data_IF_330032613075
#
_entry.id   IF_330032613075
#
_cell.length_a   1.000
_cell.length_b   1.000
_cell.length_c   1.000
_cell.angle_alpha   90.00
_cell.angle_beta   90.00
_cell.angle_gamma   90.00
#
_symmetry.space_group_name_H-M   'P 1'
#
loop_
_entity.id
_entity.type
_entity.pdbx_description
1 polymer ?
#
# COMPACT_ATOMS: atom_id res chain seq x y z
N UNK A 1 20.53 -8.50 7.06
CA UNK A 1 20.71 -9.53 5.47
C UNK A 1 22.64 -9.20 5.06
N UNK A 2 23.28 -9.54 4.51
CA UNK A 2 24.83 -9.94 4.07
C UNK A 2 24.76 -8.77 2.71
N UNK A 3 24.00 -8.88 2.23
CA UNK A 3 23.67 -7.88 1.03
C UNK A 3 23.54 -6.63 0.91
N UNK A 4 22.96 -6.02 2.01
CA UNK A 4 22.83 -4.62 2.79
C UNK A 4 23.60 -4.14 2.97
N UNK A 5 24.81 -3.26 3.03
CA UNK A 5 25.48 -2.28 3.87
C UNK A 5 25.08 -1.49 4.71
N UNK A 6 23.60 -0.81 4.26
CA UNK A 6 23.26 0.05 5.09
C UNK A 6 22.19 0.32 4.92
N UNK A 7 21.28 0.67 5.48
CA UNK A 7 19.64 1.48 5.47
C UNK A 7 19.50 2.97 6.43
N UNK A 8 19.08 3.74 5.35
CA UNK A 8 18.61 5.14 5.83
C UNK A 8 17.02 5.25 5.78
N UNK A 9 16.71 6.02 7.20
CA UNK A 9 14.97 6.41 7.23
C UNK A 9 15.29 7.85 6.81
N UNK A 10 14.66 8.25 5.32
CA UNK A 10 14.75 9.78 5.01
C UNK A 10 13.05 9.68 5.03
N UNK A 11 12.72 11.38 4.23
CA UNK A 11 11.93 11.87 3.84
C UNK A 11 11.38 11.13 2.52
N UNK A 12 10.31 10.67 2.38
CA UNK A 12 9.61 9.88 0.98
C UNK A 12 9.90 11.10 -0.02
N UNK A 13 9.50 12.37 -0.13
CA UNK A 13 10.09 13.09 -1.10
C UNK A 13 11.54 13.10 -1.70
N UNK A 14 12.30 12.82 -0.72
CA UNK A 14 13.87 12.73 -1.30
C UNK A 14 14.55 11.87 -1.71
N UNK A 15 13.96 10.46 -1.20
CA UNK A 15 14.05 9.14 -1.53
C UNK A 15 14.78 9.21 -3.18
N UNK A 16 13.64 9.29 -4.08
CA UNK A 16 13.55 9.34 -5.58
C UNK A 16 15.01 9.91 -5.67
N UNK A 17 14.98 10.87 -5.82
CA UNK A 17 16.36 11.95 -6.22
C UNK A 17 18.28 11.20 -5.82
N UNK A 18 17.77 11.11 -4.73
CA UNK A 18 19.23 10.05 -4.03
C UNK A 18 19.30 8.88 -4.53
N UNK A 19 17.94 8.20 -4.68
CA UNK A 19 18.41 7.30 -5.46
C UNK A 19 18.92 7.53 -7.36
N UNK A 20 18.16 8.05 -7.98
CA UNK A 20 18.76 8.95 -9.35
C UNK A 20 19.73 9.37 -9.45
N UNK A 21 20.35 9.42 -8.14
CA UNK A 21 21.89 10.69 -8.22
C UNK A 21 23.19 9.09 -7.34
N UNK A 22 22.48 8.14 -7.18
CA UNK A 22 23.19 7.04 -7.01
C UNK A 22 23.62 7.36 -5.93
N UNK A 23 22.92 7.57 -4.70
CA UNK A 23 23.66 7.86 -3.56
C UNK A 23 23.35 6.53 -3.03
N UNK A 24 22.04 6.23 -3.12
CA UNK A 24 21.44 5.06 -2.55
C UNK A 24 20.94 3.69 -3.74
N UNK A 25 21.28 2.76 -3.98
CA UNK A 25 21.23 1.79 -4.92
C UNK A 25 19.32 1.65 -5.00
N UNK A 26 18.89 1.56 -3.87
CA UNK A 26 17.53 0.87 -4.22
C UNK A 26 17.04 2.25 -2.82
N UNK A 27 15.21 2.14 -3.30
CA UNK A 27 14.52 3.08 -2.27
C UNK A 27 13.13 2.22 -1.93
N UNK A 28 12.56 3.00 -1.20
CA UNK A 28 11.05 2.55 -0.68
C UNK A 28 10.37 3.95 -0.56
N UNK A 29 9.59 4.26 -1.33
CA UNK A 29 8.77 5.82 -1.62
C UNK A 29 7.58 5.94 -2.26
N UNK A 30 6.74 6.62 -2.34
CA UNK A 30 5.30 6.92 -3.00
C UNK A 30 5.59 6.77 -4.73
N UNK A 31 4.73 6.35 -5.62
CA UNK A 31 4.77 6.65 -7.14
C UNK A 31 4.58 7.96 -7.12
N UNK A 32 4.46 8.56 -6.32
CA UNK A 32 3.73 9.92 -6.21
C UNK A 32 4.68 10.97 -6.08
N UNK A 33 5.54 10.96 -5.11
CA UNK A 33 6.75 10.96 -5.07
C UNK A 33 8.22 11.01 -6.11
N UNK A 34 8.28 9.66 -6.45
CA UNK A 34 8.72 9.42 -7.55
C UNK A 34 8.37 10.52 -9.51
N UNK A 35 6.99 10.80 -9.51
CA UNK A 35 6.42 11.76 -10.62
C UNK A 35 6.67 13.10 -10.12
N UNK A 36 6.22 13.35 -8.78
CA UNK A 36 6.39 14.79 -8.51
C UNK A 36 8.17 15.20 -8.94
N UNK A 37 8.83 14.35 -8.33
CA UNK A 37 10.72 14.95 -8.56
C UNK A 37 10.83 14.62 -9.77
N UNK A 38 10.27 14.07 -10.69
CA UNK A 38 10.88 13.48 -12.15
C UNK A 38 11.90 12.59 -12.27
N UNK A 39 12.02 12.34 -11.04
CA UNK A 39 13.55 11.37 -10.81
C UNK A 39 13.42 10.13 -11.58
N UNK A 40 14.71 10.18 -12.37
CA UNK A 40 15.03 8.83 -13.32
C UNK A 40 15.25 8.05 -12.24
N UNK A 41 14.36 6.95 -12.33
CA UNK A 41 14.85 5.92 -11.38
C UNK A 41 13.86 4.30 -12.63
N UNK A 42 14.37 3.13 -11.63
CA UNK A 42 13.26 1.85 -12.26
C UNK A 42 12.56 1.35 -11.34
N UNK A 43 11.23 1.97 -11.76
CA UNK A 43 10.29 0.85 -10.72
C UNK A 43 10.37 -0.49 -10.84
N UNK A 44 10.69 -1.37 -9.60
CA UNK A 44 10.95 -2.59 -9.45
C UNK A 44 9.86 -3.35 -8.94
N UNK A 45 9.33 -2.83 -7.75
CA UNK A 45 7.81 -3.34 -7.61
C UNK A 45 7.15 -2.54 -7.01
N UNK A 46 5.67 -2.74 -6.99
CA UNK A 46 4.75 -2.16 -5.84
C UNK A 46 4.75 -3.05 -4.93
N UNK A 47 4.48 -2.40 -3.86
CA UNK A 47 4.44 -2.73 -2.10
C UNK A 47 2.82 -2.44 -1.91
N UNK A 48 1.78 -3.62 -1.67
CA UNK A 48 0.77 -3.17 -1.26
C UNK A 48 1.28 -3.33 0.31
N UNK A 49 1.26 -2.41 0.78
CA UNK A 49 1.10 -2.15 2.58
C UNK A 49 -0.34 -1.32 2.90
N UNK A 50 -0.87 -1.59 2.62
CA UNK A 50 -2.31 -1.02 2.33
C UNK A 50 -3.14 -2.41 3.28
N UNK A 51 -3.76 -1.63 4.32
CA UNK A 51 -4.58 -2.94 5.52
C UNK A 51 -6.06 -3.08 4.85
N UNK A 52 -6.23 -2.70 3.61
CA UNK A 52 -7.47 -2.48 2.85
C UNK A 52 -6.86 -3.21 1.48
N UNK A 53 -6.66 -4.29 0.80
CA UNK A 53 -5.90 -5.32 -0.41
C UNK A 53 -6.32 -4.45 -1.57
N UNK A 54 -7.05 -3.04 -1.58
CA UNK A 54 -7.44 -2.86 -2.84
C UNK A 54 -7.36 -1.32 -3.17
N UNK A 55 -6.91 -0.49 -2.03
CA UNK A 55 -6.69 1.12 -2.33
C UNK A 55 -5.71 2.01 -2.28
N UNK A 56 -5.55 2.17 -3.58
CA UNK A 56 -4.41 3.13 -3.75
C UNK A 56 -4.61 4.54 -2.94
N UNK A 57 -3.68 4.86 -2.96
CA UNK A 57 -3.74 6.64 -2.17
C UNK A 57 -4.44 7.32 -3.35
N UNK A 58 -4.79 8.63 -3.59
CA UNK A 58 -5.24 9.11 -4.37
C UNK A 58 -4.41 10.71 -4.23
N UNK A 59 -3.88 11.02 -5.24
CA UNK A 59 -3.79 12.40 -5.30
C UNK A 59 -4.99 13.45 -6.44
N UNK A 60 -5.67 14.18 -5.54
CA UNK A 60 -6.95 15.00 -5.94
C UNK A 60 -6.75 16.20 -5.92
N UNK A 61 -7.68 16.88 -7.07
CA UNK A 61 -7.92 17.94 -6.60
C UNK A 61 -9.41 18.06 -5.95
N UNK A 62 -8.99 19.36 -5.07
CA UNK A 62 -10.32 19.70 -3.84
C UNK A 62 -10.36 20.87 -4.05
N UNK A 63 -11.88 21.26 -3.77
CA UNK A 63 -12.58 22.96 -3.53
C UNK A 63 -13.30 22.88 -2.57
N UNK A 64 -13.72 23.89 -2.59
CA UNK A 64 -14.78 23.98 -0.68
C UNK A 64 -16.21 23.36 -0.98
N UNK A 65 -16.31 22.88 0.12
CA UNK A 65 -17.81 22.36 -0.54
C UNK A 65 -19.01 22.72 -0.72
N UNK A 66 -19.18 24.24 -0.68
CA UNK A 66 -19.66 25.21 -1.09
C UNK A 66 -19.73 25.83 -2.78
N UNK A 67 -18.19 25.27 -3.49
CA UNK A 67 -18.05 25.64 -4.41
C UNK A 67 -18.97 25.51 -5.42
N UNK A 68 -19.15 25.92 -6.89
CA UNK A 68 -20.36 25.60 -7.98
C UNK A 68 -19.17 24.79 -8.60
N UNK A 69 -17.70 25.03 -8.69
CA UNK A 69 -16.92 24.11 -9.51
C UNK A 69 -17.14 22.40 -9.41
N UNK A 70 -17.79 21.60 -10.21
CA UNK A 70 -17.79 19.88 -9.66
C UNK A 70 -16.92 19.33 -10.84
N UNK A 71 -16.32 19.92 -11.66
CA UNK A 71 -14.81 19.69 -12.46
C UNK A 71 -13.60 20.25 -12.16
N UNK A 72 -12.76 20.42 -12.97
CA UNK A 72 -11.68 21.31 -13.58
C UNK A 72 -12.27 22.10 -14.14
N UNK A 73 -12.70 21.63 -15.50
CA UNK A 73 -13.14 23.13 -15.85
C UNK A 73 -14.01 24.22 -15.78
N UNK A 74 -14.67 23.95 -14.22
CA UNK A 74 -15.78 24.80 -13.95
C UNK A 74 -14.48 26.09 -13.09
N UNK A 75 -12.95 25.61 -12.74
CA UNK A 75 -12.55 26.30 -12.39
C UNK A 75 -12.24 27.81 -12.95
N UNK A 76 -12.10 29.27 -12.54
CA UNK A 76 -11.48 30.44 -13.04
C UNK A 76 -10.63 30.26 -13.69
N UNK A 77 -10.30 31.00 -14.33
CA UNK A 77 -8.83 31.42 -14.85
C UNK A 77 -8.22 32.05 -13.53
N UNK A 78 -7.18 31.66 -13.34
CA UNK A 78 -5.71 32.05 -12.51
C UNK A 78 -6.64 31.48 -10.98
N UNK A 79 -7.17 30.72 -11.18
CA UNK A 79 -7.42 29.92 -9.22
C UNK A 79 -6.60 29.38 -8.92
N UNK A 80 -6.07 30.08 -7.68
CA UNK A 80 -5.21 29.74 -6.57
C UNK A 80 -4.95 28.19 -6.33
N UNK A 81 -3.94 27.32 -6.61
CA UNK A 81 -4.39 25.97 -6.33
C UNK A 81 -3.02 25.93 -4.90
N UNK A 82 -3.25 25.13 -3.86
CA UNK A 82 -2.28 24.98 -3.00
C UNK A 82 -2.09 23.53 -3.12
N UNK A 83 -0.90 22.82 -2.82
CA UNK A 83 -0.03 21.83 -3.40
C UNK A 83 1.31 21.75 -2.87
N UNK A 84 1.57 19.87 -2.14
CA UNK A 84 2.90 19.89 -2.02
C UNK A 84 3.35 18.74 -3.40
N UNK A 85 2.38 19.19 -4.85
CA UNK A 85 3.01 18.24 -5.45
C UNK A 85 2.80 19.46 -6.81
N UNK A 86 3.83 20.66 -6.62
CA UNK A 86 3.34 21.69 -7.69
C UNK A 86 3.67 20.55 -9.01
N UNK A 87 4.81 20.18 -9.72
CA UNK A 87 4.72 20.09 -10.48
C UNK A 87 3.53 18.84 -11.06
N UNK A 88 3.67 17.63 -10.35
CA UNK A 88 2.00 17.13 -10.96
C UNK A 88 1.13 17.87 -11.26
N UNK A 89 0.95 18.61 -10.21
CA UNK A 89 -0.39 19.60 -10.43
C UNK A 89 -0.40 20.90 -11.73
N UNK A 90 1.32 20.75 -11.81
CA UNK A 90 1.53 22.00 -12.70
C UNK A 90 0.94 21.34 -14.58
N UNK A 91 1.60 20.12 -14.69
CA UNK A 91 1.24 19.18 -15.85
C UNK A 91 -0.32 18.58 -16.23
N UNK A 92 -0.87 18.37 -14.58
CA UNK A 92 -2.21 17.97 -15.00
C UNK A 92 -3.19 19.54 -15.76
N UNK A 93 -2.96 20.29 -15.08
CA UNK A 93 -3.34 21.53 -15.69
C UNK A 93 -3.16 22.18 -17.17
N UNK A 94 -1.92 21.75 -16.98
CA UNK A 94 -1.21 22.04 -18.35
C UNK A 94 -1.85 20.95 -19.69
N UNK A 95 -2.30 19.55 -19.62
CA UNK A 95 -2.30 18.92 -20.14
C UNK A 95 -4.37 18.84 -20.43
N UNK A 96 -4.71 20.03 -19.45
CA UNK A 96 -6.44 20.03 -19.75
C UNK A 96 -6.55 21.39 -20.36
N UNK A 97 -4.78 21.76 -20.44
CA UNK A 97 -5.66 23.64 -21.33
C UNK A 97 -6.27 24.39 -20.11
N UNK A 98 -5.71 24.27 -18.65
CA UNK A 98 -6.11 25.06 -17.60
C UNK A 98 -5.59 26.03 -16.97
N UNK A 99 -6.17 27.53 -17.08
CA UNK A 99 -4.56 28.45 -16.36
C UNK A 99 -4.84 28.36 -15.06
N UNK A 100 -4.02 27.96 -14.20
CA UNK A 100 -4.16 28.19 -12.93
C UNK A 100 -2.94 28.70 -12.01
N UNK A 101 -2.70 29.23 -10.81
CA UNK A 101 -1.45 29.34 -9.98
C UNK A 101 -1.65 28.99 -9.16
N UNK A 102 -0.60 28.19 -9.38
CA UNK A 102 0.17 26.78 -8.21
C UNK A 102 1.05 27.89 -6.81
N UNK A 103 0.58 27.22 -5.97
CA UNK A 103 1.13 27.97 -4.76
C UNK A 103 1.94 26.58 -3.75
N UNK A 104 3.09 26.38 -3.73
CA UNK A 104 3.74 25.27 -2.65
C UNK A 104 3.61 25.41 -1.38
N UNK A 105 2.94 24.21 -0.93
CA UNK A 105 2.69 23.94 0.42
C UNK A 105 3.30 22.83 1.10
N UNK A 106 3.85 23.30 2.75
CA UNK A 106 4.42 22.41 3.13
C UNK A 106 3.49 21.73 4.74
N UNK A 107 2.13 22.07 4.42
CA UNK A 107 0.83 20.92 5.42
C UNK A 107 0.07 22.21 5.78
N UNK A 108 -0.73 21.46 6.18
CA UNK A 108 -2.21 21.87 6.58
C UNK A 108 -2.74 23.05 5.28
N UNK A 109 -2.51 22.09 4.02
CA UNK A 109 -3.15 22.89 2.85
C UNK A 109 -4.83 23.03 2.69
N UNK A 110 -5.57 21.96 3.20
CA UNK A 110 -7.07 22.17 3.57
C UNK A 110 -7.62 22.97 4.24
N UNK A 111 -6.61 24.19 5.60
CA UNK A 111 -7.12 24.81 6.22
C UNK A 111 -6.43 25.86 4.99
N UNK A 112 -6.57 26.58 4.12
CA UNK A 112 -6.04 27.65 3.25
C UNK A 112 -7.36 27.85 2.47
N UNK A 113 -8.85 26.81 1.97
CA UNK A 113 -9.64 26.99 1.35
C UNK A 113 -10.60 27.29 2.61
N UNK A 114 -11.48 28.27 1.88
CA UNK A 114 -11.27 29.02 0.99
C UNK A 114 -10.95 30.40 0.86
N UNK A 115 -10.49 30.92 1.91
CA UNK A 115 -10.24 32.17 2.36
C UNK A 115 -8.62 32.78 1.12
N UNK A 116 -7.61 32.16 1.63
CA UNK A 116 -7.01 32.02 1.14
C UNK A 116 -6.64 31.41 -0.59
N UNK A 117 -7.06 30.15 -0.58
CA UNK A 117 -6.60 29.51 -1.92
C UNK A 117 -8.35 29.22 -2.23
N UNK A 118 -8.57 28.78 -4.00
CA UNK A 118 -9.28 28.32 -4.42
C UNK A 118 -9.64 27.17 -4.63
N UNK A 119 -8.90 26.16 -4.25
CA UNK A 119 -8.30 24.91 -4.21
C UNK A 119 -7.21 24.27 -3.97
N UNK A 120 -7.38 22.77 -3.86
CA UNK A 120 -6.17 22.00 -3.39
C UNK A 120 -5.44 21.01 -4.23
N UNK A 121 -4.52 20.95 -4.53
CA UNK A 121 -4.08 19.33 -5.02
C UNK A 121 -3.22 18.62 -4.16
N UNK A 122 -4.11 17.54 -3.18
CA UNK A 122 -3.94 16.96 -2.02
C UNK A 122 -3.79 15.46 -2.26
N UNK A 123 -2.99 14.59 -1.12
CA UNK A 123 -3.26 13.30 -1.03
C UNK A 123 -4.12 12.68 -0.40
N UNK A 124 -5.22 12.20 -1.00
CA UNK A 124 -6.00 10.99 0.27
C UNK A 124 -6.21 9.75 0.08
N UNK A 125 -6.34 8.90 0.94
CA UNK A 125 -7.24 7.66 1.16
C UNK A 125 -8.45 7.28 0.40
N UNK A 126 -9.19 8.00 1.72
CA UNK A 126 -10.71 7.67 1.36
C UNK A 126 -11.40 9.21 1.32
N UNK A 127 -11.06 10.44 1.36
CA UNK A 127 -11.33 11.36 0.89
C UNK A 127 -12.02 11.96 2.22
N UNK A 128 -12.17 11.22 3.65
CA UNK A 128 -13.15 11.68 4.84
C UNK A 128 -12.17 12.66 5.25
N UNK A 129 -10.88 12.88 5.34
CA UNK A 129 -10.49 14.34 5.68
C UNK A 129 -10.64 15.39 5.24
N UNK A 130 -10.51 15.31 4.16
CA UNK A 130 -10.81 16.50 3.57
C UNK A 130 -12.53 16.56 3.51
N UNK A 131 -13.14 15.63 3.40
CA UNK A 131 -14.59 16.24 3.83
C UNK A 131 -14.95 16.90 4.95
N UNK A 132 -14.05 16.25 6.03
CA UNK A 132 -14.29 16.96 7.33
C UNK A 132 -13.91 18.56 7.33
N UNK A 133 -12.89 18.71 6.33
CA UNK A 133 -12.45 19.69 6.30
C UNK A 133 -13.29 21.02 5.37
N UNK A 134 -14.57 20.48 5.24
CA UNK A 134 -15.26 21.12 4.06
C UNK A 134 -14.85 20.99 2.73
N UNK A 135 -14.11 20.03 2.04
CA UNK A 135 -13.89 20.02 0.73
C UNK A 135 -14.30 18.96 -0.01
N UNK A 136 -14.86 19.42 -1.58
CA UNK A 136 -15.01 18.21 -1.95
C UNK A 136 -14.23 17.93 -2.93
N UNK A 137 -13.52 16.57 -3.44
CA UNK A 137 -13.16 16.05 -4.25
C UNK A 137 -13.81 16.42 -5.76
N UNK A 138 -13.33 16.91 -6.80
CA UNK A 138 -13.79 17.04 -8.27
C UNK A 138 -13.10 16.50 -9.20
N UNK A 139 -11.91 15.86 -8.95
CA UNK A 139 -10.98 14.69 -10.02
C UNK A 139 -10.23 14.48 -9.27
N UNK A 140 -9.78 12.99 -9.56
CA UNK A 140 -8.41 12.37 -9.41
C UNK A 140 -7.02 12.43 -9.99
N UNK A 141 -5.77 12.77 -10.04
CA UNK A 141 -4.55 13.62 -10.62
C UNK A 141 -4.03 12.06 -11.06
N UNK A 142 -3.97 11.15 -9.87
CA UNK A 142 -2.99 10.05 -9.83
C UNK A 142 -3.67 9.12 -9.03
N UNK A 143 -3.18 7.86 -9.23
CA UNK A 143 -3.54 7.17 -8.05
C UNK A 143 -2.43 6.53 -7.51
N UNK A 144 -1.84 6.30 -6.54
CA UNK A 144 -0.05 6.11 -5.96
C UNK A 144 -0.27 4.98 -5.45
N UNK A 145 0.81 4.16 -5.53
CA UNK A 145 0.99 3.24 -4.73
C UNK A 145 2.51 3.21 -3.90
N UNK A 146 3.18 2.58 -2.56
CA UNK A 146 4.23 2.83 -2.62
C UNK A 146 4.94 1.30 -3.21
N UNK A 147 6.00 2.26 -3.79
CA UNK A 147 7.11 1.45 -4.75
C UNK A 147 8.78 1.13 -3.93
N UNK A 148 8.86 -0.42 -4.79
CA UNK A 148 10.46 -0.49 -5.12
C UNK A 148 10.83 0.15 -5.94
N UNK A 149 12.12 1.39 -5.89
CA UNK A 149 12.74 2.04 -6.42
C UNK A 149 14.54 1.89 -6.79
N UNK A 150 14.88 1.51 -7.99
CA UNK A 150 16.10 1.43 -8.04
C UNK A 150 16.62 2.06 -8.65
N UNK A 151 18.49 3.04 -8.52
CA UNK A 151 19.02 2.88 -9.54
C UNK A 151 19.45 2.32 -11.30
N UNK A 152 19.38 2.90 -11.56
CA UNK A 152 19.28 2.37 -13.08
C UNK A 152 20.41 1.07 -13.13
N UNK A 153 21.65 2.03 -12.94
CA UNK A 153 23.22 1.58 -13.69
C UNK A 153 23.62 0.29 -11.85
N UNK A 154 22.68 0.31 -10.85
CA UNK A 154 22.71 -0.32 -9.82
C UNK A 154 22.08 -1.27 -10.03
N UNK A 155 20.83 -1.10 -10.77
CA UNK A 155 20.05 -2.33 -10.91
C UNK A 155 20.74 -3.41 -11.88
N UNK A 156 21.35 -2.94 -13.02
CA UNK A 156 21.78 -3.82 -13.55
C UNK A 156 23.59 -4.14 -13.43
N UNK A 157 23.99 -3.67 -12.30
CA UNK A 157 25.08 -4.37 -12.13
C UNK A 157 24.99 -5.37 -10.65
N UNK A 158 24.06 -5.55 -9.91
CA UNK A 158 23.30 -6.05 -8.49
C UNK A 158 22.05 -6.66 -9.13
N UNK A 159 21.46 -6.67 -9.98
CA UNK A 159 20.32 -7.41 -11.17
C UNK A 159 19.59 -8.89 -9.96
N UNK A 160 20.05 -9.23 -9.76
CA UNK A 160 20.34 -10.73 -8.77
C UNK A 160 19.69 -10.31 -7.44
N UNK A 161 20.63 -9.72 -6.77
CA UNK A 161 20.73 -9.18 -5.33
C UNK A 161 19.99 -8.29 -5.26
N UNK A 162 19.07 -7.73 -6.08
CA UNK A 162 18.43 -7.07 -6.11
C UNK A 162 16.55 -7.74 -6.50
N UNK A 163 16.73 -8.70 -7.01
CA UNK A 163 15.33 -9.37 -7.39
C UNK A 163 14.81 -9.99 -6.33
N UNK A 164 16.69 -10.52 -5.43
CA UNK A 164 16.35 -11.67 -3.90
C UNK A 164 15.75 -10.87 -3.03
N UNK A 165 16.20 -9.20 -2.74
CA UNK A 165 15.48 -8.68 -2.08
C UNK A 165 14.13 -8.11 -2.21
N UNK A 166 13.86 -7.79 -3.33
CA UNK A 166 12.22 -7.44 -3.63
C UNK A 166 11.58 -9.06 -3.33
N UNK A 167 11.65 -9.82 -3.44
CA UNK A 167 11.17 -11.62 -3.16
C UNK A 167 11.35 -11.34 -1.67
N UNK A 168 11.95 -11.25 -1.06
CA UNK A 168 11.76 -10.87 0.71
C UNK A 168 11.05 -9.96 1.35
N UNK A 169 10.82 -8.85 0.35
CA UNK A 169 10.08 -7.44 0.75
C UNK A 169 8.84 -8.39 0.51
N UNK A 170 8.34 -8.33 -0.80
CA UNK A 170 6.81 -8.90 -0.66
C UNK A 170 6.34 -10.46 -0.02
N UNK A 171 7.12 -11.05 0.20
CA UNK A 171 6.84 -11.94 1.13
C UNK A 171 6.53 -11.83 2.70
N UNK A 172 7.49 -10.77 3.03
CA UNK A 172 7.16 -10.67 3.99
C UNK A 172 5.97 -9.55 4.27
N UNK A 173 5.42 -8.88 3.15
CA UNK A 173 4.40 -7.74 3.20
C UNK A 173 3.16 -8.79 3.00
N UNK A 174 3.12 -10.12 2.30
CA UNK A 174 1.94 -10.68 2.25
C UNK A 174 1.98 -11.29 3.05
N UNK A 175 2.76 -11.68 4.04
CA UNK A 175 2.63 -12.63 5.39
C UNK A 175 1.78 -11.68 6.11
N UNK A 176 1.75 -10.05 6.17
CA UNK A 176 1.96 -9.76 7.48
C UNK A 176 0.33 -9.63 7.57
N UNK A 177 -0.41 -9.95 7.48
CA UNK A 177 -2.41 -10.24 7.10
C UNK A 177 -2.28 -11.68 7.17
N UNK A 178 -1.45 -12.60 6.71
CA UNK A 178 -1.59 -13.90 7.24
C UNK A 178 -1.15 -14.52 8.77
N UNK A 179 -1.68 -15.83 9.03
CA UNK A 179 -1.36 -16.57 9.97
C UNK A 179 -1.03 -18.10 9.71
N UNK A 180 -0.55 -18.94 10.34
CA UNK A 180 -0.50 -19.98 10.04
C UNK A 180 -1.43 -20.51 11.41
N UNK A 181 -2.60 -21.32 10.80
CA UNK A 181 -3.45 -22.24 12.27
C UNK A 181 -2.99 -23.33 11.61
N UNK A 182 -2.40 -24.19 12.87
CA UNK A 182 -2.21 -25.70 13.22
C UNK A 182 -3.21 -26.17 14.24
N UNK A 183 -3.31 -27.35 13.85
CA UNK A 183 -4.21 -28.00 15.13
C UNK A 183 -4.47 -29.81 14.95
N UNK A 184 -5.17 -30.42 16.04
CA UNK A 184 -5.48 -31.81 15.68
C UNK A 184 -6.79 -31.69 15.94
N UNK A 185 -7.48 -32.88 14.78
CA UNK A 185 -8.37 -33.50 14.64
C UNK A 185 -9.13 -34.31 14.31
N UNK A 186 -9.35 -35.23 15.32
CA UNK A 186 -10.22 -36.79 14.93
C UNK A 186 -10.41 -36.61 13.94
N UNK A 187 -9.97 -38.60 13.49
CA UNK A 187 -9.62 -38.95 12.14
C UNK A 187 -11.55 -38.95 11.92
N UNK A 188 -12.44 -38.92 12.35
CA UNK A 188 -14.14 -38.74 12.30
C UNK A 188 -14.61 -37.42 11.71
N UNK A 189 -14.00 -36.49 12.30
CA UNK A 189 -14.12 -34.85 12.20
C UNK A 189 -13.57 -34.58 11.11
N UNK A 190 -12.39 -35.16 10.44
CA UNK A 190 -11.40 -34.53 9.31
C UNK A 190 -12.09 -33.78 8.09
N UNK A 191 -12.58 -34.02 7.44
CA UNK A 191 -13.70 -34.06 6.58
C UNK A 191 -14.22 -32.52 6.56
N UNK A 192 -14.74 -32.72 7.76
CA UNK A 192 -15.95 -31.31 7.91
C UNK A 192 -15.13 -30.33 8.26
N UNK A 193 -13.74 -30.46 8.88
CA UNK A 193 -12.77 -29.41 9.66
C UNK A 193 -12.01 -28.80 8.20
N UNK A 194 -11.88 -29.49 7.29
CA UNK A 194 -11.28 -29.03 6.04
C UNK A 194 -12.46 -28.42 5.12
N UNK A 195 -13.72 -28.73 5.26
CA UNK A 195 -14.64 -27.80 4.76
C UNK A 195 -14.72 -26.68 4.91
N UNK A 196 -14.50 -26.55 6.07
CA UNK A 196 -15.05 -25.02 7.04
C UNK A 196 -13.39 -24.03 6.58
N UNK A 197 -12.55 -24.71 6.71
CA UNK A 197 -11.19 -24.04 6.91
C UNK A 197 -10.44 -23.36 5.81
N UNK A 198 -10.40 -22.43 5.53
CA UNK A 198 -9.84 -21.35 4.26
C UNK A 198 -8.00 -21.92 3.93
N UNK A 199 -8.28 -22.01 2.90
CA UNK A 199 -6.39 -22.27 2.35
C UNK A 199 -5.87 -21.52 1.09
N UNK A 200 -4.85 -21.55 1.29
CA UNK A 200 -3.85 -20.79 0.12
C UNK A 200 -4.33 -21.70 -1.34
N UNK A 201 -4.18 -23.04 -0.40
CA UNK A 201 -4.17 -24.06 -2.14
C UNK A 201 -4.92 -25.22 -1.94
N UNK A 202 -4.65 -25.84 -0.24
CA UNK A 202 -5.20 -27.06 0.52
C UNK A 202 -4.26 -26.84 2.04
N UNK A 203 -4.89 -27.26 3.04
CA UNK A 203 -4.79 -27.70 4.25
C UNK A 203 -3.47 -28.64 4.16
N UNK A 204 -2.41 -28.80 5.11
CA UNK A 204 -1.35 -29.84 5.06
C UNK A 204 -1.95 -30.70 6.19
N UNK A 205 -1.84 -32.23 5.80
CA UNK A 205 -2.50 -32.85 6.70
C UNK A 205 -1.72 -34.41 6.94
N UNK A 206 -1.29 -34.42 8.33
CA UNK A 206 -0.52 -35.51 8.41
C UNK A 206 -1.15 -36.30 10.13
N UNK A 207 -1.20 -37.95 9.82
CA UNK A 207 -1.63 -38.48 11.03
C UNK A 207 -0.84 -38.44 11.67
N UNK A 208 -1.44 -38.70 13.03
CA UNK A 208 -0.32 -38.43 14.69
C UNK A 208 -0.03 -39.72 14.99
N UNK A 209 1.32 -39.80 15.25
CA UNK A 209 1.99 -41.15 16.24
C UNK A 209 1.04 -41.70 17.51
N UNK A 210 0.28 -43.19 16.79
CA UNK A 210 -0.09 -43.81 17.44
C UNK A 210 -1.74 -43.36 17.87
N UNK A 211 -2.22 -42.80 17.15
CA UNK A 211 -3.25 -42.05 17.45
C UNK A 211 -4.65 -41.60 16.12
N UNK A 212 -5.96 -41.89 16.93
CA UNK A 212 -6.96 -41.68 15.69
C UNK A 212 -7.22 -40.14 15.24
N UNK A 213 -5.89 -39.27 15.14
CA UNK A 213 -5.97 -37.91 14.74
C UNK A 213 -4.97 -37.38 13.38
N UNK A 214 -5.52 -36.49 13.40
CA UNK A 214 -4.57 -35.97 12.51
C UNK A 214 -4.47 -34.06 12.69
N UNK A 215 -2.65 -34.27 12.82
CA UNK A 215 -2.31 -32.28 12.52
C UNK A 215 -2.91 -32.14 11.29
N UNK A 216 -3.38 -30.76 11.50
CA UNK A 216 -3.93 -29.91 10.17
C UNK A 216 -3.24 -28.73 10.36
N UNK A 217 -2.80 -27.74 9.25
CA UNK A 217 -1.80 -26.76 8.72
C UNK A 217 -2.48 -26.10 7.67
N UNK A 218 -2.97 -24.97 7.88
CA UNK A 218 -3.39 -23.97 6.96
C UNK A 218 -3.26 -22.60 6.98
N UNK A 219 -2.67 -21.51 6.01
CA UNK A 219 -2.47 -20.45 6.17
C UNK A 219 -3.74 -19.48 5.79
N UNK A 220 -3.83 -19.00 6.71
CA UNK A 220 -5.38 -18.38 6.67
C UNK A 220 -5.34 -16.62 6.67
N UNK A 221 -6.36 -16.08 6.50
CA UNK A 221 -6.25 -14.50 6.43
C UNK A 221 -6.41 -14.22 8.69
N UNK A 222 -5.69 -13.41 8.71
CA UNK A 222 -5.72 -12.58 10.10
C UNK A 222 -7.22 -11.81 10.74
N UNK A 223 -7.88 -11.32 9.45
CA UNK A 223 -8.91 -10.52 9.84
C UNK A 223 -10.31 -12.08 10.24
N UNK A 224 -9.70 -13.48 9.61
CA UNK A 224 -11.02 -14.29 9.84
C UNK A 224 -10.98 -15.07 11.14
N UNK A 225 -9.82 -14.83 11.92
CA UNK A 225 -8.91 -15.77 12.89
C UNK A 225 -9.58 -16.31 14.17
N UNK A 226 -10.35 -14.99 14.82
CA UNK A 226 -11.63 -14.90 15.51
C UNK A 226 -12.65 -15.01 15.57
N UNK A 227 -13.25 -15.41 14.24
CA UNK A 227 -14.29 -16.15 13.63
C UNK A 227 -13.80 -17.38 13.42
N UNK A 228 -13.11 -17.63 13.24
CA UNK A 228 -12.62 -19.44 12.77
C UNK A 228 -12.34 -20.19 13.79
N UNK A 229 -11.61 -19.70 14.59
CA UNK A 229 -11.07 -20.70 15.78
C UNK A 229 -12.14 -21.19 16.78
N UNK A 230 -13.44 -20.63 17.08
CA UNK A 230 -14.23 -20.59 17.71
C UNK A 230 -15.53 -21.85 16.78
N UNK A 231 -15.08 -21.30 15.69
CA UNK A 231 -16.03 -22.70 14.87
C UNK A 231 -15.67 -23.52 14.63
N UNK A 232 -13.68 -23.89 14.28
CA UNK A 232 -13.50 -24.91 14.34
C UNK A 232 -13.29 -25.75 15.70
N UNK A 233 -13.65 -24.93 16.92
CA UNK A 233 -13.49 -25.69 18.26
C UNK A 233 -14.86 -26.57 18.44
N UNK A 234 -15.73 -25.39 17.90
CA UNK A 234 -17.37 -26.27 17.84
C UNK A 234 -17.67 -27.83 16.82
N UNK A 235 -16.77 -27.50 15.85
CA UNK A 235 -16.54 -28.78 14.68
C UNK A 235 -15.80 -30.03 15.31
N UNK A 236 -14.77 -29.85 16.76
CA UNK A 236 -14.16 -30.35 17.24
C UNK A 236 -12.54 -30.75 16.92
N UNK A 237 -12.44 -29.57 16.54
CA UNK A 237 -10.72 -29.25 16.15
C UNK A 237 -10.31 -29.28 17.78
N UNK A 238 -9.24 -29.56 18.45
CA UNK A 238 -8.54 -29.60 19.29
C UNK A 238 -6.88 -29.09 19.75
N UNK A 239 -6.66 -28.61 20.29
CA UNK A 239 -5.31 -27.88 20.45
C UNK A 239 -4.44 -26.83 19.05
N UNK A 240 -6.00 -26.03 19.12
CA UNK A 240 -5.82 -24.76 18.08
C UNK A 240 -4.61 -23.91 18.56
N UNK A 241 -3.56 -24.17 17.50
CA UNK A 241 -3.03 -22.95 17.51
C UNK A 241 -2.27 -22.29 16.81
N UNK A 242 -2.82 -20.54 16.76
CA UNK A 242 -2.22 -19.10 15.94
C UNK A 242 -0.55 -19.23 16.04
N UNK A 243 0.10 -19.35 14.84
CA UNK A 243 1.69 -18.86 14.67
C UNK A 243 1.60 -17.95 13.51
N UNK A 244 2.68 -16.41 14.02
CA UNK A 244 2.93 -15.63 13.21
C UNK A 244 4.00 -15.89 12.42
N UNK A 245 3.85 -15.72 10.66
CA UNK A 245 4.30 -15.87 9.29
C UNK A 245 5.31 -14.58 9.23
N UNK A 246 6.25 -14.85 9.08
CA UNK A 246 7.89 -14.05 8.79
C UNK A 246 7.49 -13.66 7.47
N UNK A 247 7.30 -14.73 6.56
CA UNK A 247 7.65 -14.44 4.92
C UNK A 247 6.57 -15.68 4.55
N UNK A 248 5.49 -15.23 3.04
CA UNK A 248 4.80 -16.35 2.13
C UNK A 248 5.80 -15.88 0.96
N UNK A 249 6.40 -16.55 0.25
CA UNK A 249 6.96 -16.88 -0.76
C UNK A 249 6.46 -17.61 -1.96
N UNK A 250 5.20 -16.97 -2.60
CA UNK A 250 4.60 -18.14 -3.87
C UNK A 250 5.90 -18.72 -5.17
#
# INVERSE_FOLDING_TARGET
DFRISSVKVLRPQEIPQYVAAAYFDLGITGLDWVRETGSDVRIIAELPYSKTASEKVKIVLAVHEQSTANSPFDLKQGSRISTEYPRLAKQYFEQKGISVDIFLSYGATEAKVPDIMDGIVELTETGETLKRSGLKVIDVILESSTVLIANEASYEAKRRSIDDIKTLILGAIDAQNRALIKMNVPENKLEEIIKILPTMKAPSVAKLYNADYYAVESVVAKEQINELIPKLKQHGAEDILELSISKIVD
#
